data_IF_899101271903
#
_entry.id   IF_899101271903
#
_cell.length_a   1.000
_cell.length_b   1.000
_cell.length_c   1.000
_cell.angle_alpha   90.00
_cell.angle_beta   90.00
_cell.angle_gamma   90.00
#
_symmetry.space_group_name_H-M   'P 1'
#
loop_
_entity.id
_entity.type
_entity.pdbx_description
1 polymer ?
#
# COMPACT_ATOMS: atom_id res chain seq x y z
N UNK A 1 -11.42 8.13 -0.97
CA UNK A 1 -11.43 6.89 -0.02
C UNK A 1 -11.21 7.34 1.19
N UNK A 2 -11.87 7.22 2.51
CA UNK A 2 -11.42 7.16 3.97
C UNK A 2 -10.68 5.99 4.01
N UNK A 3 -9.50 6.21 4.98
CA UNK A 3 -8.46 5.71 5.85
C UNK A 3 -9.00 5.60 7.20
N UNK A 4 -9.39 4.25 7.26
CA UNK A 4 -8.82 4.18 8.88
C UNK A 4 -7.71 3.96 9.92
N UNK A 5 -7.58 4.57 10.97
CA UNK A 5 -6.89 4.81 12.13
C UNK A 5 -5.35 4.41 11.22
N UNK A 6 -5.56 2.50 10.88
CA UNK A 6 -4.50 1.72 10.36
C UNK A 6 -5.07 1.19 9.54
N UNK A 7 -4.09 1.41 8.56
CA UNK A 7 -4.52 0.87 7.07
C UNK A 7 -3.64 -0.40 6.92
N UNK A 8 -4.17 -1.87 6.54
CA UNK A 8 -3.26 -2.66 6.51
C UNK A 8 -2.79 -2.68 4.67
N UNK A 9 -2.14 -3.38 4.62
CA UNK A 9 -1.35 -3.94 2.93
C UNK A 9 -1.07 -4.72 2.98
N UNK A 10 -1.85 -5.85 1.99
CA UNK A 10 -1.47 -7.00 1.75
C UNK A 10 -0.55 -7.12 0.36
N UNK A 11 0.62 -7.50 0.07
CA UNK A 11 1.48 -7.59 -1.07
C UNK A 11 1.57 -8.98 -1.78
N UNK A 12 0.93 -9.93 -2.28
CA UNK A 12 1.32 -10.56 -3.27
C UNK A 12 1.78 -10.69 -4.35
N UNK A 13 3.05 -11.11 -4.12
CA UNK A 13 4.53 -11.11 -5.25
C UNK A 13 4.60 -12.46 -5.55
N UNK A 14 4.63 -12.55 -7.06
CA UNK A 14 4.63 -14.17 -7.90
C UNK A 14 6.32 -14.07 -7.56
N UNK A 15 6.92 -15.03 -6.58
CA UNK A 15 8.51 -15.69 -6.76
C UNK A 15 9.39 -14.81 -6.43
N UNK A 16 9.15 -13.20 -6.09
CA UNK A 16 10.01 -12.19 -5.54
C UNK A 16 10.08 -12.01 -3.91
N UNK A 17 11.07 -11.37 -3.28
CA UNK A 17 11.44 -11.30 -2.25
C UNK A 17 10.99 -9.52 -2.19
N UNK A 18 10.48 -9.66 -1.04
CA UNK A 18 9.66 -8.41 -0.45
C UNK A 18 10.33 -7.78 0.71
N UNK A 19 11.11 -6.70 1.01
CA UNK A 19 11.73 -6.49 2.17
C UNK A 19 11.13 -4.81 2.88
N UNK A 20 10.52 -4.27 2.28
CA UNK A 20 9.78 -2.88 3.12
C UNK A 20 8.77 -1.99 1.91
N UNK A 21 8.57 -1.39 2.56
CA UNK A 21 7.48 -0.40 1.91
C UNK A 21 7.57 1.05 2.87
N UNK A 22 7.61 2.10 1.71
CA UNK A 22 7.82 3.20 2.22
C UNK A 22 6.06 4.04 1.76
N UNK A 23 5.44 4.90 2.36
CA UNK A 23 4.32 5.59 2.15
C UNK A 23 4.35 6.81 2.78
N UNK A 24 4.68 7.72 2.08
CA UNK A 24 4.81 9.40 2.43
C UNK A 24 5.92 9.69 2.98
N UNK A 25 7.19 8.67 2.39
CA UNK A 25 8.64 9.10 3.39
C UNK A 25 8.11 8.15 4.76
N UNK A 26 7.51 7.28 5.32
CA UNK A 26 7.40 6.82 6.70
C UNK A 26 7.61 4.92 5.60
N UNK A 27 8.74 4.66 6.27
CA UNK A 27 9.40 3.19 5.91
C UNK A 27 8.86 2.08 6.88
N UNK A 28 8.50 0.89 6.90
CA UNK A 28 8.14 -0.34 7.47
C UNK A 28 8.21 -1.53 6.92
N UNK A 29 8.72 -2.41 7.75
CA UNK A 29 9.10 -3.51 7.07
C UNK A 29 7.96 -3.97 6.26
N UNK A 30 7.76 -5.50 5.67
CA UNK A 30 6.90 -6.11 5.42
C UNK A 30 7.11 -7.67 5.66
N UNK A 31 6.39 -8.49 6.24
CA UNK A 31 6.09 -9.55 7.00
C UNK A 31 5.76 -10.34 6.20
N UNK A 32 6.42 -11.65 5.58
CA UNK A 32 5.84 -12.59 5.11
C UNK A 32 4.90 -13.60 5.98
N UNK A 33 3.50 -13.39 4.65
CA UNK A 33 2.28 -14.15 5.84
C UNK A 33 2.44 -15.42 5.14
N UNK A 34 2.30 -16.01 3.80
CA UNK A 34 2.35 -17.17 3.35
C UNK A 34 3.36 -17.49 2.20
N UNK A 35 3.53 -18.38 1.50
CA UNK A 35 4.74 -18.91 0.62
C UNK A 35 4.16 -20.32 -0.11
N UNK A 36 3.88 -20.08 -1.01
CA UNK A 36 3.30 -21.38 -1.95
C UNK A 36 4.48 -21.48 -3.10
N UNK A 37 4.07 -22.75 -4.45
CA UNK A 37 5.03 -22.51 -5.20
C UNK A 37 5.08 -21.27 -5.98
N UNK A 38 3.82 -20.81 -6.19
CA UNK A 38 3.51 -19.78 -7.27
C UNK A 38 3.64 -18.62 -6.94
N UNK A 39 3.37 -18.11 -5.77
CA UNK A 39 3.04 -17.13 -4.68
C UNK A 39 3.76 -16.89 -3.73
N UNK A 40 4.39 -15.74 -3.02
CA UNK A 40 4.09 -15.18 -1.74
C UNK A 40 3.66 -14.12 -1.28
N UNK A 41 3.05 -13.99 -0.09
CA UNK A 41 2.56 -12.94 0.15
C UNK A 41 3.28 -12.57 1.32
N UNK A 42 3.19 -10.99 1.09
CA UNK A 42 3.88 -10.31 2.37
C UNK A 42 2.73 -9.37 2.84
N UNK A 43 2.88 -8.84 4.14
CA UNK A 43 1.69 -8.01 4.78
C UNK A 43 2.37 -6.84 5.48
N UNK A 44 2.02 -5.82 5.41
CA UNK A 44 2.36 -4.29 6.00
C UNK A 44 1.57 -3.67 6.82
N UNK A 45 1.67 -2.91 7.64
CA UNK A 45 0.65 -1.59 8.56
C UNK A 45 1.72 -0.41 8.47
N UNK A 46 0.29 0.65 7.94
CA UNK A 46 0.50 2.05 7.87
C UNK A 46 -0.11 2.58 8.68
N UNK A 47 0.40 2.92 10.18
CA UNK A 47 -0.58 3.93 10.77
C UNK A 47 -0.45 5.27 10.08
N UNK A 48 -2.11 6.00 10.35
CA UNK A 48 -1.96 7.23 9.81
C UNK A 48 -1.95 7.96 10.95
N UNK A 49 -1.91 7.41 12.09
CA UNK A 49 -1.75 8.44 13.70
C UNK A 49 -1.02 9.28 13.44
N UNK A 50 -1.17 10.37 13.29
CA UNK A 50 -0.69 11.42 13.66
C UNK A 50 -0.46 12.48 12.49
N UNK A 51 -0.91 11.40 11.21
CA UNK A 51 -1.15 12.56 9.70
C UNK A 51 -2.01 13.52 9.82
N UNK A 52 -1.89 14.64 9.28
CA UNK A 52 -1.75 16.36 9.40
C UNK A 52 -3.77 15.77 8.08
N UNK A 53 -4.55 15.53 8.82
CA UNK A 53 -5.89 15.94 7.78
C UNK A 53 -5.65 16.87 6.40
N UNK A 54 -6.46 16.11 5.02
CA UNK A 54 -6.07 17.11 3.99
C UNK A 54 -7.24 18.64 4.05
N UNK A 55 -7.21 19.39 3.78
CA UNK A 55 -7.83 20.53 3.24
C UNK A 55 -9.27 19.58 2.47
N UNK A 56 -11.10 20.40 2.92
CA UNK A 56 -12.20 20.18 1.90
C UNK A 56 -11.88 20.38 0.55
N UNK A 57 -12.09 19.64 0.23
CA UNK A 57 -12.13 18.98 -1.87
C UNK A 57 -10.53 18.86 -1.88
N UNK A 58 -9.58 18.58 -1.37
CA UNK A 58 -8.27 18.10 -1.73
C UNK A 58 -7.94 16.98 -1.90
N UNK A 59 -7.38 16.45 -2.87
CA UNK A 59 -6.38 14.75 -2.25
C UNK A 59 -4.98 15.47 -2.68
N UNK A 60 -4.21 14.57 -1.93
CA UNK A 60 -3.01 14.79 -1.70
C UNK A 60 -2.31 13.52 -2.49
N UNK A 61 -1.31 13.90 -3.12
CA UNK A 61 -0.24 13.24 -3.91
C UNK A 61 0.44 12.14 -2.98
N UNK A 62 0.33 10.63 -2.58
CA UNK A 62 1.19 10.30 -1.65
C UNK A 62 2.54 9.30 -2.45
N UNK A 63 3.50 9.78 -2.16
CA UNK A 63 4.33 8.77 -2.92
C UNK A 63 4.46 7.22 -1.96
N UNK A 64 4.51 6.46 -3.10
CA UNK A 64 4.73 5.05 -2.41
C UNK A 64 5.87 4.16 -3.30
N UNK A 65 6.60 3.69 -2.37
CA UNK A 65 7.97 3.11 -3.10
C UNK A 65 7.80 1.52 -2.29
N UNK A 66 8.35 0.31 -2.88
CA UNK A 66 7.95 -0.77 -2.44
C UNK A 66 8.97 -1.53 -3.19
N UNK A 67 10.45 -1.95 -2.01
CA UNK A 67 11.42 -2.52 -2.20
C UNK A 67 11.22 -4.15 -2.14
N UNK A 68 11.78 -4.49 -3.64
CA UNK A 68 11.96 -6.00 -3.78
C UNK A 68 14.02 -6.11 -3.96
N UNK A 69 14.19 -7.39 -3.36
CA UNK A 69 15.59 -7.73 -2.95
C UNK A 69 16.18 -8.15 -4.53
N UNK A 70 15.43 -9.23 -5.75
CA UNK A 70 15.50 -9.13 -6.62
C UNK A 70 15.42 -8.28 -7.81
N UNK A 71 14.41 -7.47 -7.92
CA UNK A 71 13.70 -6.76 -8.84
C UNK A 71 13.66 -5.26 -8.37
N UNK A 72 14.59 -4.67 -7.40
CA UNK A 72 14.44 -3.31 -7.91
C UNK A 72 13.13 -2.48 -6.63
N UNK A 73 12.77 -1.30 -7.07
CA UNK A 73 11.72 -0.91 -6.41
C UNK A 73 10.59 -0.49 -7.37
N UNK A 74 9.45 -0.60 -6.90
CA UNK A 74 8.37 -0.42 -7.58
C UNK A 74 8.05 1.28 -6.92
N UNK A 75 7.66 2.18 -7.92
CA UNK A 75 6.87 3.40 -7.33
C UNK A 75 5.33 3.53 -7.94
N UNK A 76 4.91 3.79 -6.93
CA UNK A 76 3.59 4.72 -7.12
C UNK A 76 3.10 5.87 -6.88
N UNK A 77 2.13 6.43 -6.99
CA UNK A 77 1.29 7.81 -6.58
C UNK A 77 0.25 7.79 -5.80
N UNK A 78 -0.49 7.74 -4.59
CA UNK A 78 -1.86 7.13 -4.17
C UNK A 78 -2.36 8.90 -4.05
N UNK A 79 -3.34 8.56 -4.61
CA UNK A 79 -4.26 10.18 -4.04
C UNK A 79 -5.15 9.98 -3.02
N UNK A 80 -4.95 10.76 -1.79
CA UNK A 80 -4.81 10.04 -0.68
C UNK A 80 -6.16 11.38 -0.34
N UNK A 81 -6.89 11.14 0.55
CA UNK A 81 -7.66 11.93 1.24
C UNK A 81 -7.49 12.13 2.96
N UNK A 82 -6.94 12.51 3.77
CA UNK A 82 -6.82 12.29 5.36
C UNK A 82 -8.01 13.13 5.91
N UNK A 83 -8.83 11.93 6.65
CA UNK A 83 -10.01 13.50 7.09
C UNK A 83 -10.16 13.36 8.38
N UNK A 84 -10.46 14.40 8.86
CA UNK A 84 -10.35 14.75 10.28
C UNK A 84 -10.77 13.79 11.39
N UNK A 85 -10.05 13.20 12.37
CA UNK A 85 -10.16 12.34 14.01
C UNK A 85 -11.68 12.84 14.33
N UNK A 86 -12.36 14.14 14.11
CA UNK A 86 -13.28 13.91 14.89
C UNK A 86 -14.75 14.39 13.75
N UNK A 87 -14.27 14.37 12.91
CA UNK A 87 -15.55 14.32 11.77
C UNK A 87 -15.78 12.79 10.68
N UNK A 88 -15.68 11.72 11.72
CA UNK A 88 -15.76 9.89 11.34
C UNK A 88 -17.27 10.11 10.68
N UNK A 89 -18.13 11.20 10.78
CA UNK A 89 -19.54 10.93 10.06
C UNK A 89 -19.30 10.91 8.27
N UNK A 90 -18.40 11.74 8.43
CA UNK A 90 -17.86 12.24 6.80
C UNK A 90 -16.86 10.81 5.99
N UNK A 91 -16.76 10.14 6.85
CA UNK A 91 -16.21 8.30 6.37
C UNK A 91 -17.49 7.63 5.81
N UNK A 92 -18.53 7.49 5.80
CA UNK A 92 -20.36 6.86 5.58
C UNK A 92 -20.19 6.73 4.30
N UNK A 93 -19.91 7.74 3.26
CA UNK A 93 -20.10 8.12 1.88
C UNK A 93 -19.36 7.47 1.03
N UNK A 94 -18.55 7.18 1.32
CA UNK A 94 -17.38 6.44 0.33
C UNK A 94 -17.08 4.58 0.96
N UNK A 95 -16.72 3.60 0.18
CA UNK A 95 -16.65 2.80 0.65
C UNK A 95 -14.94 2.63 1.23
N UNK A 96 -15.26 2.22 2.45
CA UNK A 96 -14.28 1.69 3.78
C UNK A 96 -14.19 0.95 3.19
N UNK A 97 -11.97 0.75 3.08
CA UNK A 97 -11.29 -0.45 2.56
C UNK A 97 -10.67 -0.52 3.92
N UNK A 98 -10.06 -1.88 4.52
CA UNK A 98 -9.13 -2.32 5.71
C UNK A 98 -7.48 -1.78 5.03
N UNK A 99 -7.71 -3.08 3.16
CA UNK A 99 -6.34 -3.04 2.83
C UNK A 99 -6.32 -2.93 1.43
N UNK A 100 -5.25 -2.38 1.16
CA UNK A 100 -4.74 -2.46 -0.45
C UNK A 100 -4.20 -3.37 -0.57
N UNK A 101 -4.10 -4.67 -2.10
CA UNK A 101 -3.59 -6.03 -2.79
C UNK A 101 -3.03 -5.50 -3.82
N UNK A 102 -1.80 -5.69 -3.77
CA UNK A 102 -1.31 -5.90 -4.86
C UNK A 102 -0.63 -6.91 -5.65
N UNK A 103 -0.96 -7.41 -6.76
CA UNK A 103 -0.57 -8.89 -7.72
C UNK A 103 0.92 -7.89 -8.28
N UNK A 104 2.12 -8.53 -7.90
CA UNK A 104 3.16 -8.27 -8.76
C UNK A 104 3.85 -9.16 -9.29
N UNK A 105 3.95 -8.80 -10.71
CA UNK A 105 5.20 -9.90 -11.24
C UNK A 105 6.16 -9.54 -12.16
N UNK A 106 7.18 -10.18 -11.95
CA UNK A 106 8.48 -9.90 -12.83
C UNK A 106 8.64 -9.41 -13.60
N UNK A 107 9.02 -8.84 -14.54
CA UNK A 107 9.58 -8.53 -15.91
C UNK A 107 10.29 -9.94 -16.70
N UNK A 108 10.27 -10.29 -17.75
CA UNK A 108 11.39 -11.38 -18.21
C UNK A 108 12.62 -11.25 -17.87
N UNK A 109 13.06 -10.61 -17.54
CA UNK A 109 14.40 -10.29 -17.66
C UNK A 109 14.65 -10.44 -16.11
N UNK A 110 13.38 -10.21 -14.72
CA UNK A 110 13.76 -9.94 -13.64
C UNK A 110 14.29 -9.08 -13.01
N UNK A 111 14.77 -7.89 -14.28
CA UNK A 111 14.88 -6.86 -13.52
C UNK A 111 13.99 -5.18 -12.78
N UNK A 112 13.16 -5.62 -13.43
CA UNK A 112 11.95 -5.04 -13.09
C UNK A 112 10.34 -5.63 -12.77
N UNK A 113 9.66 -4.90 -11.21
CA UNK A 113 7.99 -5.43 -11.36
C UNK A 113 7.55 -4.69 -11.69
N UNK A 114 6.31 -5.29 -12.03
CA UNK A 114 4.83 -4.68 -12.55
C UNK A 114 3.68 -5.33 -11.86
N UNK A 115 3.17 -4.33 -11.30
CA UNK A 115 1.42 -4.80 -10.96
C UNK A 115 0.96 -5.27 -11.80
N UNK A 116 0.32 -6.37 -11.34
CA UNK A 116 -0.65 -6.62 -12.49
C UNK A 116 -2.52 -6.83 -11.96
N UNK A 117 -2.51 -6.29 -10.77
CA UNK A 117 -3.70 -6.34 -10.37
C UNK A 117 -3.40 -5.09 -8.83
N UNK A 118 -4.27 -4.08 -8.94
CA UNK A 118 -4.57 -3.34 -7.18
C UNK A 118 -6.19 -3.56 -7.14
N UNK A 119 -6.37 -4.04 -6.06
CA UNK A 119 -7.46 -4.52 -4.95
C UNK A 119 -7.40 -3.43 -4.17
N UNK A 120 -8.77 -2.74 -3.47
CA UNK A 120 -8.88 -2.16 -2.27
C UNK A 120 -10.03 -3.07 -1.82
N UNK A 121 -9.86 -3.59 -0.39
CA UNK A 121 -10.43 -4.58 0.31
C UNK A 121 -10.75 -3.89 1.70
#
# INVERSE_FOLDING_TARGET
>A
MCYPFQMCFSISVILCICRSMSVGGVTFPLEQKSKDPQSVIYTGQYDTEGVAHTKSGERQPVQINIQFTEAGSFETVWQVKYYNYNKRDHCQWGNSFNSIEYECKPNDTRTLMWVNKEMFV
#
